data_IF_339365029602
#
_entry.id   IF_339365029602
#
_cell.length_a   1.000
_cell.length_b   1.000
_cell.length_c   1.000
_cell.angle_alpha   90.00
_cell.angle_beta   90.00
_cell.angle_gamma   90.00
#
_symmetry.space_group_name_H-M   'P 1'
#
loop_
_entity.id
_entity.type
_entity.pdbx_description
1 polymer ?
#
# COMPACT_ATOMS: atom_id res chain seq x y z
N UNK A 1 -18.12 -16.68 -19.02
CA UNK A 1 -17.52 -16.22 -17.74
C UNK A 1 -15.92 -15.52 -18.20
N UNK A 2 -16.10 -14.36 -18.30
CA UNK A 2 -14.64 -13.28 -18.50
C UNK A 2 -13.60 -13.22 -17.61
N UNK A 3 -12.56 -13.61 -18.49
CA UNK A 3 -11.01 -13.54 -17.26
C UNK A 3 -10.65 -12.10 -17.97
N UNK A 4 -10.45 -11.28 -17.26
CA UNK A 4 -9.16 -9.94 -17.53
C UNK A 4 -8.05 -10.47 -17.50
N UNK A 5 -7.45 -9.78 -18.25
CA UNK A 5 -5.94 -9.96 -19.31
C UNK A 5 -5.22 -9.75 -18.38
N UNK A 6 -4.84 -9.01 -17.19
CA UNK A 6 -4.40 -8.80 -15.81
C UNK A 6 -4.15 -10.09 -14.80
N UNK A 7 -5.30 -10.84 -15.34
CA UNK A 7 -5.13 -12.38 -14.54
C UNK A 7 -5.71 -12.28 -12.88
N UNK A 8 -6.29 -11.26 -12.51
CA UNK A 8 -6.37 -11.11 -11.09
C UNK A 8 -7.90 -9.74 -10.95
N UNK A 9 -8.64 -10.35 -9.88
CA UNK A 9 -10.03 -9.11 -9.80
C UNK A 9 -9.43 -8.67 -8.61
N UNK A 10 -9.62 -7.03 -7.98
CA UNK A 10 -9.40 -6.72 -7.14
C UNK A 10 -10.99 -5.90 -6.41
N UNK A 11 -11.05 -5.88 -5.12
CA UNK A 11 -12.50 -5.47 -4.45
C UNK A 11 -11.76 -5.36 -2.80
N UNK A 12 -11.95 -4.32 -2.56
CA UNK A 12 -11.72 -3.64 -1.41
C UNK A 12 -12.31 -2.65 -0.56
N UNK A 13 -13.41 -2.68 -1.23
CA UNK A 13 -14.82 -1.67 -0.76
C UNK A 13 -14.21 -0.41 -1.79
N UNK A 14 -13.38 -0.41 -2.18
CA UNK A 14 -13.39 0.83 -3.02
C UNK A 14 -14.45 1.31 -4.28
N UNK A 15 -14.83 1.99 -4.93
CA UNK A 15 -15.70 2.60 -5.68
C UNK A 15 -15.12 1.33 -7.26
N UNK A 16 -16.16 0.87 -7.37
CA UNK A 16 -16.13 -0.65 -8.88
C UNK A 16 -16.77 0.24 -10.11
N UNK A 17 -17.49 1.26 -10.22
CA UNK A 17 -17.61 2.03 -11.33
C UNK A 17 -16.73 3.39 -11.37
N UNK A 18 -16.96 3.55 -13.28
CA UNK A 18 -16.60 4.65 -13.50
C UNK A 18 -17.58 5.78 -13.11
N UNK A 19 -16.89 7.07 -13.52
CA UNK A 19 -17.54 8.34 -13.13
C UNK A 19 -19.43 8.61 -13.77
N UNK A 20 -19.12 7.61 -15.06
CA UNK A 20 -20.11 7.75 -16.18
C UNK A 20 -21.18 6.99 -16.01
N UNK A 21 -21.23 6.07 -14.59
CA UNK A 21 -22.21 5.21 -14.42
C UNK A 21 -23.42 5.51 -13.87
N UNK A 22 -24.47 5.07 -14.48
CA UNK A 22 -25.62 6.02 -14.43
C UNK A 22 -26.76 5.50 -13.06
N UNK A 23 -26.47 4.89 -12.66
CA UNK A 23 -27.00 4.55 -11.33
C UNK A 23 -26.63 4.35 -9.97
N UNK A 24 -27.23 4.54 -9.27
CA UNK A 24 -26.72 5.11 -8.01
C UNK A 24 -26.43 3.50 -7.29
N UNK A 25 -25.57 3.33 -6.87
CA UNK A 25 -25.03 2.03 -6.12
C UNK A 25 -24.89 2.50 -4.71
N UNK A 26 -24.22 3.92 -3.80
CA UNK A 26 -24.24 3.85 -2.79
C UNK A 26 -23.75 5.07 -2.69
N UNK A 27 -23.64 5.70 -1.80
CA UNK A 27 -23.58 6.85 -1.39
C UNK A 27 -22.14 7.32 -0.52
N UNK A 28 -21.41 6.28 -0.06
CA UNK A 28 -20.17 5.83 0.50
C UNK A 28 -19.36 4.73 -0.02
N UNK A 29 -17.91 5.14 -0.66
CA UNK A 29 -17.00 3.88 -0.52
C UNK A 29 -15.67 4.33 -0.23
N UNK A 30 -15.19 2.82 0.56
CA UNK A 30 -13.57 3.34 1.40
C UNK A 30 -12.56 3.79 0.25
N UNK A 31 -11.29 4.32 0.32
CA UNK A 31 -10.95 4.96 -0.25
C UNK A 31 -9.96 3.89 -0.64
N UNK A 32 -9.49 4.65 -2.33
CA UNK A 32 -9.24 3.04 -2.62
C UNK A 32 -7.45 2.55 -2.52
N UNK A 33 -6.91 3.11 -1.50
CA UNK A 33 -5.74 2.41 -1.31
C UNK A 33 -5.33 0.97 -0.63
N UNK A 34 -6.14 0.28 -0.44
CA UNK A 34 -6.24 -0.93 -0.03
C UNK A 34 -6.03 -1.89 -1.13
N UNK A 35 -6.94 -1.15 -2.49
CA UNK A 35 -7.29 -1.67 -3.67
C UNK A 35 -6.26 -1.43 -4.30
N UNK A 36 -5.61 -0.15 -4.39
CA UNK A 36 -4.20 -0.25 -4.92
C UNK A 36 -3.04 -0.99 -4.55
N UNK A 37 -2.84 -1.16 -3.39
CA UNK A 37 -2.14 -1.63 -2.70
C UNK A 37 -2.01 -3.13 -2.82
N UNK A 38 -3.52 -3.81 -3.05
CA UNK A 38 -3.09 -5.21 -3.45
C UNK A 38 -2.76 -4.98 -4.97
N UNK A 39 -3.56 -4.67 -5.37
CA UNK A 39 -3.38 -4.61 -7.17
C UNK A 39 -1.60 -4.72 -7.60
N UNK A 40 -1.30 -3.61 -6.98
CA UNK A 40 0.51 -3.40 -7.09
C UNK A 40 1.25 -4.58 -6.62
N UNK A 41 1.07 -5.20 -5.63
CA UNK A 41 1.19 -6.48 -5.01
C UNK A 41 0.82 -8.13 -6.22
N UNK A 42 0.05 -7.76 -6.83
CA UNK A 42 -0.49 -8.95 -7.78
C UNK A 42 0.02 -8.70 -9.00
N UNK A 43 0.36 -7.24 -9.48
CA UNK A 43 1.03 -7.38 -10.67
C UNK A 43 3.29 -7.67 -10.26
N UNK A 44 3.72 -7.34 -9.11
CA UNK A 44 4.83 -7.79 -9.09
C UNK A 44 5.21 -8.97 -8.83
N UNK A 45 4.64 -9.91 -8.73
CA UNK A 45 4.87 -11.26 -8.83
C UNK A 45 3.55 -12.36 -9.35
N UNK A 46 4.34 -12.77 -10.80
CA UNK A 46 3.44 -13.54 -10.90
C UNK A 46 4.61 -14.84 -11.82
N UNK A 47 4.09 -16.51 -11.81
CA UNK A 47 3.11 -16.33 -11.08
C UNK A 47 3.63 -16.72 -9.49
N UNK A 48 2.11 -16.34 -8.28
CA UNK A 48 2.35 -16.32 -6.81
C UNK A 48 2.37 -17.70 -6.40
N UNK A 49 2.83 -17.63 -5.56
CA UNK A 49 2.93 -18.95 -4.02
C UNK A 49 1.78 -18.67 -3.31
N UNK A 50 1.44 -19.57 -2.46
CA UNK A 50 0.88 -19.68 -1.13
C UNK A 50 0.95 -18.44 -0.55
N UNK A 51 2.58 -18.81 0.03
CA UNK A 51 3.43 -18.04 0.76
C UNK A 51 3.57 -16.69 0.61
N UNK A 52 2.63 -16.47 -1.13
CA UNK A 52 3.19 -14.85 -1.77
C UNK A 52 1.73 -14.38 -1.19
N UNK A 53 0.87 -15.01 -1.10
CA UNK A 53 -0.72 -14.64 -0.93
C UNK A 53 -0.73 -14.14 0.60
N UNK A 54 -0.26 -14.95 1.56
CA UNK A 54 -0.01 -14.94 2.92
C UNK A 54 0.31 -13.66 3.63
N UNK A 55 1.57 -13.86 2.63
CA UNK A 55 2.46 -11.52 2.79
C UNK A 55 1.25 -10.99 2.58
N UNK A 56 0.85 -10.70 1.25
CA UNK A 56 -0.51 -10.03 1.01
C UNK A 56 -1.89 -10.04 1.55
N UNK A 57 -1.95 -10.92 2.30
CA UNK A 57 -2.76 -10.64 3.48
C UNK A 57 -2.82 -10.26 4.21
N UNK A 58 -1.21 -10.00 5.05
CA UNK A 58 -1.15 -9.35 6.15
C UNK A 58 0.00 -8.39 5.70
N UNK A 59 -0.23 -7.78 4.65
CA UNK A 59 0.48 -6.42 4.31
C UNK A 59 -0.46 -5.57 5.25
N UNK A 60 0.81 -4.34 5.94
CA UNK A 60 0.18 -3.93 6.72
C UNK A 60 0.76 -2.16 6.31
N UNK A 61 1.35 -2.17 5.34
CA UNK A 61 1.67 -0.80 4.42
C UNK A 61 0.21 0.14 3.89
N UNK A 62 0.53 1.30 4.52
CA UNK A 62 -0.47 2.22 4.55
C UNK A 62 -0.42 3.21 3.10
N UNK A 63 -0.49 3.24 2.26
CA UNK A 63 -0.60 4.15 1.30
C UNK A 63 -0.77 6.25 1.14
N UNK A 64 -2.40 5.87 2.12
CA UNK A 64 -2.51 7.05 2.77
C UNK A 64 -1.46 7.68 3.68
N UNK A 65 -0.64 6.75 4.43
CA UNK A 65 0.35 7.39 5.82
C UNK A 65 1.55 7.97 4.64
N UNK A 66 2.32 7.36 3.65
CA UNK A 66 2.77 7.07 2.44
C UNK A 66 2.89 8.84 1.76
N UNK A 67 1.68 9.02 1.43
CA UNK A 67 1.05 10.13 0.73
C UNK A 67 0.90 11.40 1.77
N UNK A 68 0.62 11.16 2.74
CA UNK A 68 0.71 12.32 3.72
C UNK A 68 1.93 12.77 4.14
N UNK A 69 3.17 11.83 4.92
CA UNK A 69 4.12 12.02 4.90
C UNK A 69 5.04 12.66 3.83
N UNK A 70 5.10 12.09 2.72
CA UNK A 70 5.76 12.80 1.20
C UNK A 70 5.49 14.18 1.43
N UNK A 71 4.20 14.58 2.11
CA UNK A 71 3.91 16.42 1.70
C UNK A 71 3.98 16.84 3.08
N UNK A 72 4.00 16.00 4.19
CA UNK A 72 4.15 16.88 5.42
C UNK A 72 5.20 17.13 5.99
N UNK A 73 5.98 15.95 6.18
CA UNK A 73 7.97 15.61 6.55
C UNK A 73 8.36 16.97 5.88
N UNK A 74 7.97 17.00 4.95
CA UNK A 74 9.37 18.60 4.32
C UNK A 74 8.91 20.26 5.08
N UNK A 75 7.83 19.98 5.30
CA UNK A 75 7.26 21.31 5.92
C UNK A 75 7.27 20.65 7.44
N UNK A 76 7.44 20.17 7.97
CA UNK A 76 7.55 19.44 9.18
C UNK A 76 8.82 20.16 9.94
N UNK A 77 9.92 19.61 8.89
CA UNK A 77 11.37 19.98 9.12
C UNK A 77 11.43 21.47 8.76
N UNK A 78 10.78 22.17 7.85
CA UNK A 78 11.23 23.75 7.59
C UNK A 78 10.79 24.37 8.37
N UNK A 79 9.31 24.38 9.14
CA UNK A 79 9.28 24.83 10.35
C UNK A 79 9.35 24.39 11.59
N UNK A 80 10.36 23.81 11.53
CA UNK A 80 10.91 23.24 12.93
C UNK A 80 11.93 23.75 13.37
N UNK A 81 11.49 24.66 14.86
CA UNK A 81 11.96 25.48 15.77
C UNK A 81 13.48 24.86 16.63
N UNK A 82 14.51 25.15 16.45
CA UNK A 82 16.02 24.49 17.02
C UNK A 82 15.70 24.50 18.63
N UNK A 83 15.57 23.29 19.57
CA UNK A 83 15.74 23.14 20.80
C UNK A 83 15.06 22.68 21.62
N UNK A 84 13.67 22.23 20.21
CA UNK A 84 12.59 21.70 21.10
C UNK A 84 12.96 19.88 21.19
N UNK A 85 12.79 19.65 22.22
CA UNK A 85 13.51 18.26 22.72
C UNK A 85 12.59 17.26 22.08
N UNK A 86 11.15 17.57 22.50
CA UNK A 86 10.04 16.53 22.28
C UNK A 86 9.77 16.54 20.25
N UNK A 87 9.71 17.57 20.18
CA UNK A 87 9.68 18.34 18.13
C UNK A 87 11.03 17.12 17.52
N UNK A 88 12.13 17.59 18.05
CA UNK A 88 13.35 16.73 17.68
C UNK A 88 13.25 15.16 17.97
N UNK A 89 12.73 14.94 18.70
CA UNK A 89 12.32 13.45 18.78
C UNK A 89 11.54 12.93 17.81
N UNK A 90 10.17 13.32 18.07
CA UNK A 90 8.88 13.10 17.20
C UNK A 90 9.17 12.99 15.73
N UNK A 91 10.00 13.89 15.21
CA UNK A 91 10.85 14.08 13.64
C UNK A 91 11.80 13.13 13.24
N UNK A 92 12.16 12.76 14.29
CA UNK A 92 13.38 11.46 14.07
C UNK A 92 12.58 10.08 14.27
N UNK A 93 11.63 10.24 14.95
CA UNK A 93 10.47 9.11 14.32
C UNK A 93 9.50 9.18 13.51
N UNK A 94 9.22 10.53 13.36
CA UNK A 94 8.17 10.18 11.67
C UNK A 94 8.96 10.08 10.22
N UNK A 95 10.54 10.44 10.37
CA UNK A 95 11.27 10.20 9.12
C UNK A 95 11.91 8.33 9.47
N UNK A 96 11.76 7.93 10.40
CA UNK A 96 12.36 6.51 10.91
C UNK A 96 10.85 5.74 10.08
N UNK A 97 9.72 6.41 10.54
CA UNK A 97 8.28 5.47 10.22
C UNK A 97 8.08 6.10 8.69
N UNK A 98 8.75 7.48 7.91
CA UNK A 98 8.64 7.27 6.52
C UNK A 98 9.36 6.44 5.73
N UNK A 99 10.34 6.30 6.34
CA UNK A 99 11.30 5.58 5.07
C UNK A 99 11.88 4.07 6.02
N UNK A 100 10.43 3.14 6.20
CA UNK A 100 10.77 2.13 7.26
C UNK A 100 12.04 1.16 6.80
N UNK A 101 12.61 0.57 7.41
CA UNK A 101 14.09 -0.43 6.99
C UNK A 101 13.32 -1.22 5.25
N UNK A 102 14.32 -1.46 4.74
CA UNK A 102 13.58 -2.13 3.09
C UNK A 102 12.94 -3.40 3.98
N UNK A 103 11.83 -3.69 3.51
CA UNK A 103 11.54 -5.32 3.67
C UNK A 103 12.67 -6.03 3.76
N UNK A 104 12.57 -7.06 5.06
CA UNK A 104 13.73 -7.67 4.96
C UNK A 104 13.30 -9.01 4.17
N UNK A 105 13.81 -9.06 2.61
CA UNK A 105 13.84 -9.82 1.82
C UNK A 105 13.91 -11.52 2.31
N UNK A 106 12.65 -11.76 2.87
CA UNK A 106 12.29 -13.22 3.13
C UNK A 106 12.40 -13.84 2.05
N UNK A 107 13.34 -14.37 1.84
CA UNK A 107 14.11 -14.93 0.64
C UNK A 107 12.60 -15.46 -0.61
N UNK A 108 12.51 -14.87 -1.95
CA UNK A 108 12.28 -15.66 -2.69
C UNK A 108 12.36 -16.69 -2.86
N UNK A 109 11.88 -17.76 -2.28
CA UNK A 109 12.48 -19.43 -2.62
C UNK A 109 12.10 -19.58 -3.96
N UNK A 110 13.03 -20.44 -4.35
CA UNK A 110 13.46 -20.90 -5.46
C UNK A 110 12.10 -22.52 -5.51
N UNK A 111 11.42 -22.28 -5.24
CA UNK A 111 9.80 -23.57 -5.50
C UNK A 111 9.55 -23.85 -6.74
N UNK A 112 10.85 -24.41 -7.60
CA UNK A 112 10.70 -25.69 -8.62
C UNK A 112 10.09 -26.98 -7.57
N UNK A 113 9.01 -27.41 -7.92
CA UNK A 113 8.63 -28.44 -8.07
C UNK A 113 7.66 -28.84 -9.03
N UNK A 114 8.52 -29.26 -9.96
CA UNK A 114 7.58 -30.44 -11.28
C UNK A 114 7.18 -31.52 -10.50
N UNK A 115 6.30 -31.95 -11.40
CA UNK A 115 6.42 -32.38 -13.11
C UNK A 115 5.65 -31.53 -13.63
#
# INVERSE_FOLDING_TARGET
RHNPMEGFIVTANNRMTGDGYPHLLTGEWQPPYRAQRIAALLQQAAPLSLADHGRIQNDTVSLLARRFMNSALPLLLAEHAPGDRLADQALILLQQWHQPPAEEGHNMHPGRVGP
#
